data_IF_036880869663
#
_entry.id   IF_036880869663
#
_cell.length_a   1.000
_cell.length_b   1.000
_cell.length_c   1.000
_cell.angle_alpha   90.00
_cell.angle_beta   90.00
_cell.angle_gamma   90.00
#
_symmetry.space_group_name_H-M   'P 1'
#
loop_
_entity.id
_entity.type
_entity.pdbx_description
1 polymer ?
#
# COMPACT_ATOMS: atom_id res chain seq x y z
N UNK A 1 -55.67 -36.48 39.36
CA UNK A 1 -54.65 -35.57 40.36
C UNK A 1 -53.14 -36.01 40.38
N UNK A 2 -52.82 -37.62 40.49
CA UNK A 2 -52.17 -38.14 40.25
C UNK A 2 -51.12 -38.10 39.07
N UNK A 3 -51.45 -37.99 37.58
CA UNK A 3 -50.95 -37.55 36.53
C UNK A 3 -50.05 -36.32 36.47
N UNK A 4 -50.95 -35.68 36.76
CA UNK A 4 -50.72 -34.03 37.06
C UNK A 4 -48.84 -33.66 38.03
N UNK A 5 -48.66 -34.52 39.21
CA UNK A 5 -47.68 -34.78 39.86
C UNK A 5 -46.51 -35.95 39.22
N UNK A 6 -46.88 -36.50 38.34
CA UNK A 6 -46.14 -37.61 37.70
C UNK A 6 -45.59 -36.90 36.62
N UNK A 7 -46.24 -36.18 36.21
CA UNK A 7 -45.43 -35.34 34.86
C UNK A 7 -44.72 -33.75 35.44
N UNK A 8 -45.17 -33.28 36.33
CA UNK A 8 -44.21 -32.25 36.71
C UNK A 8 -42.95 -33.03 38.05
N UNK A 9 -42.87 -33.94 38.15
CA UNK A 9 -41.93 -34.98 39.09
C UNK A 9 -40.73 -34.99 37.48
N UNK A 10 -41.25 -35.66 36.77
CA UNK A 10 -40.71 -35.88 35.41
C UNK A 10 -39.64 -34.93 34.83
N UNK A 11 -40.88 -33.75 34.46
CA UNK A 11 -40.12 -32.58 34.33
C UNK A 11 -39.01 -32.20 35.01
N UNK A 12 -38.96 -32.58 36.11
CA UNK A 12 -38.05 -31.57 37.18
C UNK A 12 -36.50 -32.84 36.96
N UNK A 13 -36.95 -34.28 37.12
CA UNK A 13 -36.25 -35.24 36.48
C UNK A 13 -35.22 -35.03 35.68
N UNK A 14 -35.76 -34.12 34.49
CA UNK A 14 -35.35 -34.70 33.10
C UNK A 14 -34.05 -32.93 33.06
N UNK A 15 -34.81 -31.77 33.70
CA UNK A 15 -34.04 -30.61 34.00
C UNK A 15 -32.69 -30.80 34.66
N UNK A 16 -32.47 -31.69 36.40
CA UNK A 16 -31.68 -32.02 37.10
C UNK A 16 -30.72 -33.15 35.97
N UNK A 17 -31.20 -33.98 35.21
CA UNK A 17 -29.90 -34.52 34.81
C UNK A 17 -28.78 -33.95 34.05
N UNK A 18 -29.56 -32.39 33.48
CA UNK A 18 -28.64 -31.55 32.53
C UNK A 18 -27.08 -30.45 33.52
N UNK A 19 -26.96 -30.79 34.78
CA UNK A 19 -26.30 -30.13 35.65
C UNK A 19 -24.64 -30.96 36.05
N UNK A 20 -23.70 -30.57 34.83
CA UNK A 20 -22.14 -30.11 35.32
C UNK A 20 -21.89 -28.67 35.25
N UNK A 21 -21.99 -28.16 36.18
CA UNK A 21 -22.01 -26.36 36.93
C UNK A 21 -20.75 -25.96 36.54
N UNK A 22 -20.86 -25.04 35.35
CA UNK A 22 -19.45 -23.87 35.81
C UNK A 22 -20.87 -22.51 35.26
N UNK A 23 -21.32 -21.99 37.07
CA UNK A 23 -21.08 -20.83 37.16
C UNK A 23 -21.52 -19.43 36.08
N UNK A 24 -23.09 -19.27 36.45
CA UNK A 24 -23.68 -18.04 36.46
C UNK A 24 -23.20 -17.14 35.19
N UNK A 25 -23.75 -17.26 34.20
CA UNK A 25 -24.22 -16.10 33.25
C UNK A 25 -25.09 -15.47 33.77
N UNK A 26 -25.24 -14.43 35.11
CA UNK A 26 -26.31 -13.69 35.34
C UNK A 26 -25.88 -12.69 34.05
N UNK A 27 -27.67 -12.67 33.75
CA UNK A 27 -27.45 -10.57 32.69
C UNK A 27 -26.59 -9.59 33.55
N UNK A 28 -25.45 -9.95 33.80
CA UNK A 28 -24.18 -8.15 33.82
C UNK A 28 -24.37 -7.46 32.70
N UNK A 29 -24.83 -6.76 32.91
CA UNK A 29 -25.44 -5.16 31.96
C UNK A 29 -23.35 -4.94 32.31
N UNK A 30 -22.76 -5.74 31.43
CA UNK A 30 -21.38 -5.72 31.44
C UNK A 30 -21.10 -4.49 29.73
N UNK A 31 -20.63 -3.51 30.03
CA UNK A 31 -21.14 -2.47 28.66
C UNK A 31 -20.43 -3.29 27.60
N UNK A 32 -20.82 -3.53 26.26
CA UNK A 32 -20.30 -3.75 25.16
C UNK A 32 -18.91 -3.77 25.03
N UNK A 33 -18.30 -2.86 25.23
CA UNK A 33 -16.98 -2.56 25.05
C UNK A 33 -15.58 -3.46 26.03
N UNK A 34 -16.11 -4.24 27.24
CA UNK A 34 -15.40 -4.72 27.72
C UNK A 34 -16.01 -6.31 27.17
N UNK A 35 -16.97 -7.05 26.94
CA UNK A 35 -16.72 -8.29 26.23
C UNK A 35 -16.25 -8.17 24.77
N UNK A 36 -16.03 -6.96 24.26
CA UNK A 36 -14.71 -6.73 23.11
C UNK A 36 -13.48 -6.81 23.31
N UNK A 37 -12.93 -6.41 24.34
CA UNK A 37 -11.75 -6.27 25.16
C UNK A 37 -11.31 -8.28 25.00
N UNK A 38 -12.38 -8.85 25.83
CA UNK A 38 -12.11 -10.13 25.71
C UNK A 38 -12.22 -10.77 25.14
N UNK A 39 -12.97 -11.03 23.95
CA UNK A 39 -12.55 -11.24 22.57
C UNK A 39 -11.58 -11.19 22.04
N UNK A 40 -10.54 -10.19 21.46
CA UNK A 40 -9.56 -9.61 20.61
C UNK A 40 -8.20 -10.47 21.68
N UNK A 41 -8.46 -10.86 22.63
CA UNK A 41 -7.40 -11.28 23.30
C UNK A 41 -6.98 -13.11 22.93
N UNK A 42 -8.47 -13.38 22.89
CA UNK A 42 -8.86 -14.98 22.68
C UNK A 42 -8.41 -15.69 21.33
N UNK A 43 -8.69 -14.29 19.88
CA UNK A 43 -8.62 -15.33 18.62
C UNK A 43 -8.01 -13.92 17.78
N UNK A 44 -6.23 -14.35 17.82
CA UNK A 44 -5.53 -13.91 16.61
C UNK A 44 -5.62 -14.85 15.62
N UNK A 45 -6.38 -14.71 14.40
CA UNK A 45 -5.71 -15.78 13.12
C UNK A 45 -4.30 -14.76 12.71
N UNK A 46 -3.70 -15.77 12.60
CA UNK A 46 -2.19 -15.12 11.58
C UNK A 46 -2.69 -14.60 10.28
N UNK A 47 -2.86 -13.23 10.13
CA UNK A 47 -2.94 -12.22 9.33
C UNK A 47 -1.84 -12.56 8.17
N UNK A 48 -1.28 -13.23 7.24
CA UNK A 48 -0.62 -13.12 6.41
C UNK A 48 -0.76 -11.80 5.69
N UNK A 49 0.57 -11.63 5.58
CA UNK A 49 0.50 -9.86 4.95
C UNK A 49 -0.14 -10.00 3.34
N UNK A 50 -1.30 -9.04 3.93
CA UNK A 50 -1.73 -7.79 2.50
C UNK A 50 -2.67 -7.03 2.87
N UNK A 51 -1.15 -5.66 3.20
CA UNK A 51 -1.91 -4.68 3.51
C UNK A 51 -2.70 -3.98 2.84
N UNK A 52 -3.75 -4.43 3.44
CA UNK A 52 -5.15 -3.63 2.88
C UNK A 52 -5.87 -3.52 3.99
N UNK A 53 -6.15 -1.92 4.19
CA UNK A 53 -6.54 -1.11 5.80
C UNK A 53 -7.95 -1.15 5.07
N UNK A 54 -8.70 -1.71 6.15
CA UNK A 54 -10.33 -1.67 5.61
C UNK A 54 -10.99 -0.91 6.82
N UNK A 55 -11.05 0.83 5.86
CA UNK A 55 -11.80 2.06 7.42
C UNK A 55 -13.33 1.72 6.34
N UNK A 56 -13.80 1.55 7.00
CA UNK A 56 -15.71 1.64 6.77
C UNK A 56 -15.98 2.80 5.55
N UNK A 57 -15.37 3.41 5.25
CA UNK A 57 -15.60 4.30 4.21
C UNK A 57 -15.06 4.38 2.57
N UNK A 58 -15.79 3.82 1.88
CA UNK A 58 -15.01 3.47 0.40
C UNK A 58 -15.13 4.85 -0.02
N UNK A 59 -13.88 5.21 0.27
CA UNK A 59 -13.15 6.36 -1.27
C UNK A 59 -11.38 5.41 -1.17
N UNK A 60 -11.72 4.96 -2.46
CA UNK A 60 -10.34 4.39 -3.41
C UNK A 60 -9.24 5.04 -3.08
N UNK A 61 -8.45 5.06 -2.26
CA UNK A 61 -7.28 5.83 -1.86
C UNK A 61 -6.10 5.21 -3.25
N UNK A 62 -6.67 5.84 -4.30
CA UNK A 62 -5.78 5.61 -5.36
C UNK A 62 -4.22 6.71 -4.55
N UNK A 63 -3.44 5.78 -5.00
CA UNK A 63 -1.84 6.47 -4.85
C UNK A 63 -1.50 7.54 -4.98
N UNK A 64 -1.53 9.12 -4.88
CA UNK A 64 -1.85 10.44 -5.35
C UNK A 64 -0.34 10.92 -5.90
N UNK A 65 0.28 9.55 -6.08
CA UNK A 65 2.08 9.70 -6.24
C UNK A 65 2.06 9.18 -7.54
N UNK A 66 2.23 9.95 -8.99
CA UNK A 66 2.41 9.37 -10.12
C UNK A 66 4.11 8.73 -10.63
N UNK A 67 3.87 8.10 -11.70
CA UNK A 67 5.27 6.98 -12.32
C UNK A 67 6.12 6.28 -11.42
N UNK A 68 5.17 5.36 -10.76
CA UNK A 68 5.86 4.68 -9.17
C UNK A 68 6.41 5.32 -8.29
N UNK A 69 6.16 6.65 -7.83
CA UNK A 69 6.36 7.37 -6.67
C UNK A 69 5.94 6.60 -5.42
N UNK A 70 6.33 6.99 -4.05
CA UNK A 70 6.30 6.31 -3.34
C UNK A 70 5.39 7.76 -2.22
N UNK A 71 4.01 7.39 -1.44
CA UNK A 71 2.92 8.39 -1.07
C UNK A 71 3.56 8.19 0.30
N UNK A 72 3.84 9.27 1.31
CA UNK A 72 4.56 9.78 2.20
C UNK A 72 2.96 10.32 3.15
N UNK A 73 2.74 9.10 4.01
CA UNK A 73 1.22 10.00 4.78
C UNK A 73 1.90 11.00 5.92
N UNK A 74 1.64 12.31 6.00
CA UNK A 74 2.49 13.35 6.62
C UNK A 74 1.24 14.07 7.73
N UNK A 75 1.59 14.99 8.83
CA UNK A 75 0.32 15.18 9.97
C UNK A 75 -0.35 15.89 9.53
N UNK A 76 -0.66 17.09 7.86
CA UNK A 76 -1.39 17.66 7.77
C UNK A 76 -1.34 17.17 5.77
N UNK A 77 -1.11 16.11 5.52
CA UNK A 77 -1.37 15.96 3.83
C UNK A 77 -0.58 14.67 3.98
N UNK A 78 0.07 14.67 2.23
CA UNK A 78 0.99 13.96 1.86
C UNK A 78 2.39 14.13 1.36
N UNK A 79 3.24 13.85 1.13
CA UNK A 79 4.45 13.84 0.08
C UNK A 79 4.23 12.94 -0.77
N UNK A 80 5.03 13.15 -1.83
CA UNK A 80 5.58 11.98 -2.47
C UNK A 80 7.05 11.81 -2.79
N UNK A 81 7.85 10.50 -2.56
CA UNK A 81 8.83 10.72 -2.99
C UNK A 81 8.64 9.92 -4.25
N UNK A 82 9.63 10.58 -5.40
CA UNK A 82 9.49 10.36 -6.64
C UNK A 82 10.95 9.38 -7.01
N UNK A 83 10.44 8.53 -7.92
CA UNK A 83 11.89 7.40 -8.47
C UNK A 83 12.72 8.72 -9.45
N UNK A 84 13.31 8.16 -9.41
CA UNK A 84 14.47 9.32 -10.06
C UNK A 84 14.43 9.43 -11.68
N UNK A 85 14.74 10.60 -12.27
CA UNK A 85 14.14 10.91 -13.58
C UNK A 85 12.72 11.42 -13.46
N UNK A 86 11.97 11.53 -12.51
CA UNK A 86 10.78 12.50 -11.78
C UNK A 86 11.12 13.28 -10.67
N UNK A 87 10.19 14.40 -10.92
CA UNK A 87 9.61 15.76 -10.42
C UNK A 87 8.02 15.87 -9.84
N UNK A 88 8.12 17.12 -9.24
CA UNK A 88 7.38 17.87 -8.93
C UNK A 88 6.21 17.20 -7.39
N UNK A 89 5.43 17.48 -7.02
CA UNK A 89 4.66 17.19 -5.98
C UNK A 89 3.71 16.07 -5.99
N UNK A 90 3.52 15.39 -6.93
CA UNK A 90 2.82 13.80 -7.25
C UNK A 90 3.90 13.09 -8.58
N UNK A 91 5.12 13.67 -8.74
CA UNK A 91 5.99 13.09 -9.79
C UNK A 91 6.09 12.79 -11.27
N UNK A 92 4.38 13.88 -11.29
CA UNK A 92 4.33 13.62 -12.51
C UNK A 92 5.27 14.27 -13.78
N UNK A 93 6.02 14.98 -13.37
CA UNK A 93 6.79 15.31 -14.17
C UNK A 93 8.04 14.49 -14.88
N UNK A 94 8.33 14.29 -16.46
CA UNK A 94 9.91 13.62 -16.37
C UNK A 94 10.77 15.12 -16.02
N UNK A 95 12.07 14.77 -15.23
CA UNK A 95 13.24 15.69 -15.65
C UNK A 95 13.89 15.37 -16.38
N UNK A 96 13.34 16.71 -17.53
CA UNK A 96 14.37 17.45 -18.83
C UNK A 96 15.84 16.75 -18.74
N UNK A 97 16.36 15.81 -19.08
CA UNK A 97 17.52 15.82 -19.23
C UNK A 97 18.89 16.70 -20.38
N UNK A 98 17.68 16.95 -21.11
CA UNK A 98 18.31 17.87 -22.02
C UNK A 98 18.64 19.36 -21.85
N UNK A 99 18.06 20.26 -21.11
CA UNK A 99 17.96 21.04 -20.14
C UNK A 99 19.39 21.63 -20.29
N UNK A 100 19.96 20.80 -19.95
CA UNK A 100 21.46 21.15 -19.65
C UNK A 100 22.62 21.09 -20.69
N UNK A 101 21.93 20.84 -22.02
CA UNK A 101 22.39 20.82 -23.04
C UNK A 101 23.45 20.30 -23.74
N UNK A 102 23.65 18.72 -22.90
CA UNK A 102 24.83 17.63 -22.98
C UNK A 102 25.41 17.48 -24.13
N UNK A 103 24.84 17.34 -25.58
CA UNK A 103 24.72 17.05 -26.80
C UNK A 103 26.12 18.44 -27.67
N UNK A 104 27.19 17.30 -27.84
CA UNK A 104 28.05 18.53 -28.29
C UNK A 104 27.98 18.63 -29.94
N UNK A 105 28.82 19.62 -30.88
CA UNK A 105 29.02 19.49 -32.31
C UNK A 105 27.17 19.84 -32.61
N UNK A 106 26.60 20.29 -31.93
CA UNK A 106 25.41 20.85 -32.45
C UNK A 106 24.20 18.90 -33.09
N UNK A 107 24.96 18.00 -32.31
CA UNK A 107 23.97 16.88 -31.93
C UNK A 107 22.26 17.67 -31.73
N UNK A 108 21.27 16.76 -32.26
CA UNK A 108 20.16 16.57 -31.30
C UNK A 108 20.00 15.80 -29.84
N UNK A 109 19.69 16.35 -28.52
CA UNK A 109 19.28 15.64 -28.09
C UNK A 109 18.07 15.34 -27.67
N UNK A 110 18.16 13.92 -27.76
CA UNK A 110 16.39 13.52 -26.81
C UNK A 110 16.13 13.00 -25.41
N UNK A 111 15.35 13.25 -24.74
CA UNK A 111 14.98 13.65 -23.29
C UNK A 111 14.35 11.75 -23.12
N UNK A 112 14.97 11.29 -22.39
CA UNK A 112 14.36 9.94 -21.70
C UNK A 112 14.22 10.13 -20.24
N UNK A 113 13.48 8.93 -19.77
CA UNK A 113 13.60 8.72 -17.93
C UNK A 113 14.67 8.22 -17.84
N UNK A 114 15.38 9.42 -16.59
CA UNK A 114 16.36 9.43 -15.57
C UNK A 114 17.63 9.44 -16.79
N UNK A 115 17.88 9.70 -18.02
CA UNK A 115 18.84 10.15 -19.14
C UNK A 115 18.56 10.91 -20.22
N UNK A 116 19.24 10.61 -21.45
CA UNK A 116 18.88 11.47 -22.56
C UNK A 116 19.81 10.34 -23.96
N UNK A 117 19.70 11.05 -24.90
CA UNK A 117 20.47 10.44 -26.12
C UNK A 117 20.55 11.78 -27.39
N UNK A 118 22.11 11.51 -27.10
CA UNK A 118 22.90 12.67 -28.56
C UNK A 118 22.35 11.68 -29.45
N UNK A 119 21.95 12.61 -30.56
CA UNK A 119 21.78 12.20 -32.09
C UNK A 119 22.79 12.56 -32.87
N UNK A 120 24.03 11.80 -33.14
CA UNK A 120 25.10 12.52 -33.48
C UNK A 120 25.14 12.91 -35.36
N UNK A 121 25.74 14.02 -35.79
CA UNK A 121 25.52 14.74 -36.95
C UNK A 121 26.57 13.64 -37.70
N UNK A 122 26.62 13.43 -38.99
CA UNK A 122 27.21 12.83 -39.80
C UNK A 122 28.87 12.99 -39.58
N UNK A 123 29.84 11.85 -39.50
CA UNK A 123 31.38 12.15 -38.99
C UNK A 123 31.47 12.80 -37.91
N UNK A 124 30.67 12.56 -36.43
CA UNK A 124 31.01 12.63 -35.04
C UNK A 124 30.05 11.46 -34.41
N UNK A 125 30.83 11.09 -33.14
CA UNK A 125 30.64 9.86 -32.28
C UNK A 125 30.99 9.70 -30.95
N UNK A 126 30.80 9.16 -30.11
CA UNK A 126 30.96 8.98 -28.40
C UNK A 126 29.22 9.58 -27.88
N UNK A 127 28.92 9.10 -26.97
CA UNK A 127 27.96 9.37 -25.71
C UNK A 127 27.24 10.80 -25.84
N UNK A 128 28.42 11.93 -25.98
CA UNK A 128 27.79 13.48 -26.13
C UNK A 128 28.49 13.87 -27.75
N UNK A 129 28.31 12.95 -28.49
CA UNK A 129 29.08 13.45 -29.93
C UNK A 129 30.20 14.16 -29.91
N UNK A 130 30.69 13.98 -28.86
CA UNK A 130 32.29 14.88 -29.09
C UNK A 130 33.55 14.57 -29.85
N UNK A 131 33.36 13.44 -29.88
CA UNK A 131 34.43 12.98 -31.25
C UNK A 131 34.31 13.10 -32.51
N UNK A 132 35.25 13.82 -33.37
CA UNK A 132 35.25 13.93 -34.72
C UNK A 132 35.50 12.87 -35.44
N UNK A 133 35.23 11.79 -36.09
CA UNK A 133 35.33 10.74 -36.66
C UNK A 133 36.39 10.92 -37.98
N UNK A 134 36.15 12.13 -38.33
CA UNK A 134 36.69 13.13 -40.17
C UNK A 134 37.93 13.21 -39.27
N UNK A 135 38.85 13.29 -38.69
CA UNK A 135 39.79 13.39 -38.67
C UNK A 135 41.08 12.75 -39.02
N UNK A 136 40.60 11.41 -39.21
CA UNK A 136 41.52 10.85 -40.27
C UNK A 136 41.89 10.23 -41.45
N UNK A 137 41.13 11.28 -41.67
CA UNK A 137 41.52 11.99 -43.19
C UNK A 137 42.81 12.82 -44.20
N UNK A 138 43.65 12.99 -43.12
CA UNK A 138 44.85 13.71 -43.13
C UNK A 138 46.17 12.88 -42.11
N UNK A 139 46.87 11.98 -42.74
CA UNK A 139 48.30 11.85 -42.14
C UNK A 139 48.42 10.57 -42.89
#
# INVERSE_FOLDING_TARGET
MIVQQIIHVLMVVLAQIHLVHISVVAPMDIPGKIVKMIEMIAYQPLKLIHTHDRNEKGTERTNPCLNGGRCVDELNGYHCECLVGFTGRQCATNIDECESLPCENGASCIDHVNGFECVCRRGFSGTFCQTNDNDCQSG
#
